data_IF_261909985947
#
_entry.id   IF_261909985947
#
_cell.length_a   1.000
_cell.length_b   1.000
_cell.length_c   1.000
_cell.angle_alpha   90.00
_cell.angle_beta   90.00
_cell.angle_gamma   90.00
#
_symmetry.space_group_name_H-M   'P 1'
#
loop_
_entity.id
_entity.type
_entity.pdbx_description
1 polymer ?
#
# COMPACT_ATOMS: atom_id res chain seq x y z
N UNK A 1 -36.24 33.46 -14.97
CA UNK A 1 -36.39 32.10 -14.65
C UNK A 1 -35.93 31.48 -15.39
N UNK A 2 -36.00 31.27 -16.84
CA UNK A 2 -35.60 30.43 -17.97
C UNK A 2 -34.03 30.28 -17.69
N UNK A 3 -33.17 31.30 -17.30
CA UNK A 3 -31.53 31.33 -17.50
C UNK A 3 -31.17 30.53 -16.07
N UNK A 4 -31.86 30.49 -15.06
CA UNK A 4 -31.24 30.21 -13.73
C UNK A 4 -31.83 28.21 -13.84
N UNK A 5 -32.68 28.12 -14.66
CA UNK A 5 -32.76 26.64 -14.97
C UNK A 5 -32.19 25.91 -15.75
N UNK A 6 -31.28 26.59 -16.82
CA UNK A 6 -30.03 26.27 -17.62
C UNK A 6 -29.00 26.13 -16.96
N UNK A 7 -28.46 26.81 -16.05
CA UNK A 7 -27.23 27.02 -15.36
C UNK A 7 -27.34 25.40 -14.24
N UNK A 8 -28.64 25.66 -14.04
CA UNK A 8 -28.82 24.48 -13.43
C UNK A 8 -28.93 22.87 -13.66
N UNK A 9 -29.59 23.25 -14.48
CA UNK A 9 -28.98 21.61 -15.72
C UNK A 9 -27.75 21.65 -16.18
N UNK A 10 -27.13 22.97 -16.73
CA UNK A 10 -25.57 22.51 -17.19
C UNK A 10 -24.48 22.46 -15.47
N UNK A 11 -24.86 22.44 -14.48
CA UNK A 11 -24.14 21.67 -13.37
C UNK A 11 -24.95 20.84 -13.25
N UNK A 12 -25.81 20.00 -13.53
CA UNK A 12 -25.80 18.81 -12.57
C UNK A 12 -25.27 17.50 -13.87
N UNK A 13 -25.46 18.57 -15.48
CA UNK A 13 -24.41 17.86 -16.57
C UNK A 13 -23.08 17.94 -16.08
N UNK A 14 -22.22 18.67 -15.45
CA UNK A 14 -21.00 18.53 -15.04
C UNK A 14 -20.60 17.76 -13.92
N UNK A 15 -21.49 17.80 -12.91
CA UNK A 15 -21.69 16.22 -11.74
C UNK A 15 -21.70 15.23 -12.26
N UNK A 16 -22.76 14.98 -13.20
CA UNK A 16 -22.54 13.28 -14.23
C UNK A 16 -22.09 13.29 -14.97
N UNK A 17 -21.03 14.18 -15.60
CA UNK A 17 -19.81 13.94 -16.47
C UNK A 17 -18.61 13.87 -16.05
N UNK A 18 -18.69 14.58 -15.04
CA UNK A 18 -17.65 13.44 -13.98
C UNK A 18 -17.96 11.97 -13.86
N UNK A 19 -17.99 11.78 -15.31
CA UNK A 19 -18.35 10.18 -14.82
C UNK A 19 -17.48 9.40 -13.84
N UNK A 20 -18.21 8.61 -12.67
CA UNK A 20 -17.20 7.55 -12.31
C UNK A 20 -16.81 6.95 -13.06
N UNK A 21 -14.90 7.26 -13.39
CA UNK A 21 -14.16 6.98 -13.75
C UNK A 21 -14.08 5.51 -12.61
N UNK A 22 -14.75 4.40 -13.11
CA UNK A 22 -14.88 3.23 -12.55
C UNK A 22 -13.27 2.69 -12.33
N UNK A 23 -12.03 3.72 -11.85
CA UNK A 23 -10.58 3.74 -11.39
C UNK A 23 -10.77 2.08 -10.64
N UNK A 24 -10.07 1.40 -11.34
CA UNK A 24 -9.74 0.26 -10.63
C UNK A 24 -8.39 0.26 -9.86
N UNK A 25 -9.24 -0.39 -8.61
CA UNK A 25 -8.31 -0.11 -7.79
C UNK A 25 -7.15 -1.24 -7.38
N UNK A 26 -5.70 -0.33 -7.39
CA UNK A 26 -4.85 -1.30 -7.14
C UNK A 26 -3.72 -0.90 -5.79
N UNK A 27 -3.86 -2.45 -4.77
CA UNK A 27 -2.91 -2.07 -3.35
C UNK A 27 -1.57 -2.84 -3.79
N UNK A 28 0.03 -1.88 -3.45
CA UNK A 28 1.50 -2.26 -3.27
C UNK A 28 0.78 -3.33 -2.17
N UNK A 29 0.91 -4.51 -1.68
CA UNK A 29 1.59 -5.16 -0.53
C UNK A 29 2.53 -6.16 -0.63
N UNK A 30 3.52 -5.89 0.22
CA UNK A 30 4.65 -6.61 1.00
C UNK A 30 4.34 -8.08 1.38
N UNK A 31 4.59 -8.87 1.08
CA UNK A 31 4.64 -10.36 1.34
C UNK A 31 6.73 -10.91 2.16
N UNK A 32 6.36 -12.01 2.30
CA UNK A 32 7.51 -12.01 3.58
C UNK A 32 9.30 -12.10 2.92
N UNK A 33 9.12 -12.31 1.70
CA UNK A 33 10.81 -12.36 0.96
C UNK A 33 9.74 -11.39 -0.43
N UNK A 34 9.00 -11.02 -0.94
CA UNK A 34 8.47 -11.04 -2.03
C UNK A 34 7.24 -9.73 -1.95
N UNK A 35 6.99 -9.07 -3.28
CA UNK A 35 6.09 -8.10 -2.97
C UNK A 35 4.71 -8.10 -4.45
N UNK A 36 3.62 -7.31 -4.16
CA UNK A 36 2.85 -7.70 -5.16
C UNK A 36 2.32 -6.25 -5.01
N UNK A 37 1.38 -6.25 -6.19
CA UNK A 37 0.34 -5.24 -6.57
C UNK A 37 -0.93 -6.30 -7.32
N UNK A 38 -1.85 -5.97 -6.55
CA UNK A 38 -3.05 -6.49 -5.93
C UNK A 38 -4.20 -6.14 -6.91
N UNK A 39 -5.15 -5.79 -7.41
CA UNK A 39 -6.69 -5.18 -7.92
C UNK A 39 -7.68 -5.31 -7.40
N UNK A 40 -7.80 -4.54 -6.25
CA UNK A 40 -9.28 -5.36 -5.63
C UNK A 40 -10.74 -5.63 -6.04
N UNK A 41 -10.78 -4.53 -7.24
CA UNK A 41 -11.57 -5.08 -8.24
C UNK A 41 -11.90 -6.48 -8.58
N UNK A 42 -10.38 -6.87 -9.33
CA UNK A 42 -10.50 -8.38 -9.90
C UNK A 42 -10.14 -9.31 -8.92
N UNK A 43 -9.71 -8.70 -7.92
CA UNK A 43 -9.19 -9.92 -6.66
C UNK A 43 -8.21 -10.86 -6.93
N UNK A 44 -7.46 -9.73 -7.97
CA UNK A 44 -6.21 -10.45 -8.57
C UNK A 44 -5.24 -9.74 -8.46
N UNK A 45 -3.54 -11.13 -8.28
CA UNK A 45 -2.56 -10.53 -8.46
C UNK A 45 -2.02 -9.68 -9.95
N UNK A 46 -1.74 -8.29 -10.16
CA UNK A 46 -1.66 -8.13 -11.08
C UNK A 46 -0.35 -7.97 -11.44
N UNK A 47 0.52 -7.65 -10.82
CA UNK A 47 2.08 -8.04 -10.68
C UNK A 47 2.94 -8.65 -9.51
N UNK A 48 3.69 -9.72 -9.71
CA UNK A 48 4.76 -10.20 -8.82
C UNK A 48 6.10 -9.51 -8.63
N UNK A 49 6.83 -9.88 -7.74
CA UNK A 49 8.08 -9.21 -7.48
C UNK A 49 8.80 -10.09 -6.56
N UNK A 50 8.96 -11.11 -7.35
CA UNK A 50 10.16 -12.52 -6.84
C UNK A 50 11.11 -11.61 -6.68
N UNK A 51 11.76 -12.04 -5.37
CA UNK A 51 13.56 -11.74 -4.89
C UNK A 51 14.50 -12.92 -5.28
N UNK A 52 13.72 -13.97 -5.59
CA UNK A 52 14.43 -14.90 -5.88
C UNK A 52 15.08 -14.60 -7.47
N UNK A 53 14.06 -13.95 -8.50
CA UNK A 53 14.03 -13.71 -9.84
C UNK A 53 15.06 -12.52 -9.57
N UNK A 54 14.52 -11.64 -9.17
CA UNK A 54 15.18 -10.44 -8.86
C UNK A 54 15.59 -9.77 -7.86
N UNK A 55 16.43 -9.98 -7.18
CA UNK A 55 17.63 -9.75 -5.62
C UNK A 55 17.24 -8.09 -5.72
N UNK A 56 16.31 -7.96 -4.94
CA UNK A 56 16.68 -6.34 -4.12
C UNK A 56 17.44 -6.32 -2.77
N UNK A 57 18.47 -4.88 -2.82
CA UNK A 57 19.14 -4.95 -1.69
C UNK A 57 17.83 -4.39 -0.48
N UNK A 58 17.23 -3.89 -0.96
CA UNK A 58 16.29 -3.32 0.36
C UNK A 58 15.03 -3.58 0.27
N UNK A 59 13.89 -3.46 0.67
CA UNK A 59 12.68 -3.42 0.43
C UNK A 59 11.69 -2.66 -0.49
N UNK A 60 11.47 -3.12 -1.86
CA UNK A 60 10.51 -1.97 -2.79
C UNK A 60 9.55 -1.31 -1.71
N UNK A 61 9.61 0.18 -2.86
CA UNK A 61 8.36 0.85 -2.02
C UNK A 61 7.86 1.43 -3.48
N UNK A 62 6.52 1.81 -3.19
CA UNK A 62 6.29 2.42 -3.82
C UNK A 62 5.48 4.03 -3.87
N UNK A 63 5.80 5.40 -4.56
CA UNK A 63 5.22 6.49 -4.28
C UNK A 63 4.27 6.76 -3.67
N UNK A 64 3.61 7.62 -3.31
CA UNK A 64 2.49 7.80 -2.76
C UNK A 64 1.41 8.07 -3.01
N UNK A 65 1.81 8.65 -4.65
CA UNK A 65 0.84 9.02 -5.48
C UNK A 65 0.38 7.70 -6.45
N UNK A 66 1.13 6.44 -5.81
CA UNK A 66 1.11 5.40 -6.71
C UNK A 66 1.53 4.98 -8.47
N UNK A 67 2.47 5.83 -8.89
CA UNK A 67 3.09 6.23 -10.27
C UNK A 67 4.14 5.58 -10.51
N UNK A 68 4.91 5.52 -9.26
CA UNK A 68 6.53 5.08 -9.34
C UNK A 68 6.87 3.88 -8.04
N UNK A 69 7.87 2.93 -8.74
CA UNK A 69 8.17 1.85 -7.70
C UNK A 69 9.41 2.31 -7.45
N UNK A 70 9.98 2.28 -6.57
CA UNK A 70 11.37 2.54 -5.80
C UNK A 70 11.91 1.19 -5.31
N UNK A 71 12.97 0.66 -5.50
CA UNK A 71 13.68 -0.87 -5.17
C UNK A 71 15.50 -0.34 -5.69
N UNK A 72 16.45 -1.51 -4.90
CA UNK A 72 17.81 -1.43 -5.23
C UNK A 72 18.25 -2.16 -5.85
N UNK A 73 19.07 -2.39 -6.71
CA UNK A 73 19.77 -3.66 -7.25
C UNK A 73 21.18 -3.47 -6.40
N UNK A 74 21.63 -4.94 -6.10
CA UNK A 74 22.93 -4.38 -5.67
C UNK A 74 24.07 -4.62 -6.59
N UNK A 75 24.82 -3.58 -6.49
CA UNK A 75 26.16 -3.72 -7.70
C UNK A 75 27.54 -3.81 -7.18
N UNK A 76 28.08 -5.01 -6.99
CA UNK A 76 29.13 -5.81 -5.92
C UNK A 76 29.20 -5.36 -4.47
N UNK A 77 29.62 -3.87 -4.27
CA UNK A 77 29.55 -3.32 -2.73
C UNK A 77 29.27 -1.82 -2.56
N UNK A 78 27.85 -1.98 -3.55
CA UNK A 78 27.36 -0.68 -3.03
C UNK A 78 25.70 -1.03 -3.52
N UNK A 79 24.67 -0.29 -3.09
CA UNK A 79 23.64 -0.40 -3.41
C UNK A 79 23.08 0.82 -4.63
N UNK A 80 22.27 0.51 -5.51
CA UNK A 80 21.36 1.97 -6.50
C UNK A 80 20.47 1.46 -6.20
N UNK A 81 19.78 3.00 -6.28
CA UNK A 81 18.88 3.29 -5.92
C UNK A 81 18.26 3.35 -7.35
N UNK A 82 16.93 2.61 -7.51
CA UNK A 82 16.43 2.72 -9.22
C UNK A 82 14.69 3.05 -8.96
N UNK A 83 14.34 3.77 -9.67
CA UNK A 83 13.01 4.09 -9.97
C UNK A 83 11.98 3.62 -11.12
N UNK A 84 11.27 3.03 -11.45
CA UNK A 84 10.38 2.49 -12.43
C UNK A 84 9.09 3.01 -12.24
N UNK A 85 8.66 3.52 -13.53
CA UNK A 85 7.03 3.76 -13.43
C UNK A 85 6.43 2.75 -14.31
N UNK A 86 5.00 2.52 -13.08
CA UNK A 86 4.45 1.58 -12.92
C UNK A 86 4.21 0.93 -14.11
N UNK A 87 2.98 2.04 -15.28
CA UNK A 87 2.39 1.99 -16.74
C UNK A 87 3.61 1.63 -17.13
N UNK A 88 4.13 2.59 -17.85
CA UNK A 88 5.36 2.60 -18.89
C UNK A 88 6.58 1.55 -18.74
N UNK A 89 6.70 0.93 -17.61
CA UNK A 89 8.04 0.07 -17.38
C UNK A 89 9.15 0.92 -17.12
N UNK A 90 9.35 2.16 -17.31
CA UNK A 90 10.61 2.62 -17.67
C UNK A 90 11.67 2.73 -16.56
N UNK A 91 12.48 2.15 -16.62
CA UNK A 91 13.81 2.22 -15.02
C UNK A 91 14.62 3.41 -15.19
N UNK A 92 15.07 3.79 -14.32
CA UNK A 92 16.21 4.32 -14.26
C UNK A 92 17.17 5.08 -13.02
N UNK A 93 17.94 4.62 -12.53
CA UNK A 93 19.04 4.97 -11.61
C UNK A 93 18.58 6.46 -11.09
N UNK A 94 18.53 6.41 -9.83
CA UNK A 94 18.63 7.36 -9.03
C UNK A 94 19.76 8.06 -8.77
N UNK A 95 20.09 9.25 -8.71
CA UNK A 95 22.03 9.40 -8.13
C UNK A 95 21.57 9.43 -6.75
N UNK A 96 22.67 8.88 -5.93
CA UNK A 96 22.71 9.32 -4.81
C UNK A 96 23.80 9.82 -4.50
N UNK A 97 24.23 10.73 -3.64
CA UNK A 97 25.51 11.08 -3.57
C UNK A 97 26.58 10.71 -2.54
N UNK A 98 25.98 9.51 -2.12
CA UNK A 98 26.87 9.06 -1.38
C UNK A 98 26.03 7.20 -1.39
N UNK A 99 27.20 6.20 -1.03
CA UNK A 99 26.87 5.17 -0.55
C UNK A 99 26.11 4.71 0.19
N UNK A 100 24.73 3.87 0.33
CA UNK A 100 24.03 3.19 1.55
C UNK A 100 23.55 2.35 1.44
N UNK A 101 23.27 1.81 2.78
CA UNK A 101 22.86 0.15 2.82
C UNK A 101 21.42 0.26 2.94
N UNK A 102 20.36 1.41 3.32
CA UNK A 102 19.20 1.14 3.08
C UNK A 102 17.98 2.12 3.24
N UNK A 103 17.06 2.40 2.18
CA UNK A 103 16.50 3.46 1.76
C UNK A 103 14.89 3.60 2.47
N UNK A 104 14.21 4.93 2.91
CA UNK A 104 13.06 4.70 3.07
C UNK A 104 12.35 5.69 2.48
N UNK A 105 11.05 5.50 1.60
CA UNK A 105 10.83 6.44 1.16
C UNK A 105 9.78 7.40 1.81
N UNK A 106 10.04 8.96 1.86
CA UNK A 106 9.58 9.35 2.99
C UNK A 106 8.17 9.86 2.60
N UNK A 107 8.15 11.12 0.88
CA UNK A 107 7.10 11.32 0.11
C UNK A 107 7.61 10.99 -1.06
N UNK A 108 7.11 11.78 -2.48
CA UNK A 108 7.12 11.78 -3.64
C UNK A 108 8.55 12.28 -3.85
N UNK A 109 8.85 13.57 -3.03
CA UNK A 109 9.86 14.46 -3.33
C UNK A 109 11.14 13.71 -2.40
N UNK A 110 11.21 12.95 -1.42
CA UNK A 110 12.24 12.72 -0.52
C UNK A 110 12.53 11.39 -0.21
N UNK A 111 13.42 10.68 -0.11
CA UNK A 111 13.84 9.26 0.81
C UNK A 111 14.59 9.38 1.72
N UNK A 112 14.71 8.65 2.70
CA UNK A 112 15.58 8.86 4.03
C UNK A 112 16.52 7.65 3.65
N UNK A 113 18.11 7.69 3.60
CA UNK A 113 18.88 7.16 3.75
C UNK A 113 19.17 6.56 4.85
N UNK A 114 19.59 5.33 5.65
CA UNK A 114 20.28 5.22 6.69
C UNK A 114 19.78 5.66 7.86
N UNK A 115 18.48 5.99 7.95
CA UNK A 115 17.44 6.28 8.86
C UNK A 115 18.51 7.59 9.53
N UNK A 116 19.39 7.83 8.83
CA UNK A 116 20.15 9.45 8.80
C UNK A 116 20.04 10.52 8.33
N UNK A 117 20.00 10.38 6.92
CA UNK A 117 19.95 11.25 5.58
C UNK A 117 18.92 11.48 4.88
N UNK A 118 18.45 12.73 4.82
CA UNK A 118 17.12 13.00 3.90
C UNK A 118 17.86 13.85 2.65
N UNK A 119 17.23 12.72 1.76
CA UNK A 119 17.75 13.04 0.40
C UNK A 119 16.57 13.46 -0.73
N UNK A 120 16.72 14.70 -1.67
CA UNK A 120 15.91 15.06 -2.20
C UNK A 120 15.72 14.11 -3.72
N UNK A 121 14.23 14.22 -3.81
CA UNK A 121 14.31 13.09 -5.49
C UNK A 121 13.56 14.43 -6.29
N UNK A 122 14.62 14.46 -7.50
CA UNK A 122 14.47 15.44 -8.13
C UNK A 122 12.88 15.25 -8.83
N UNK A 123 12.33 16.32 -9.49
CA UNK A 123 10.97 16.80 -9.97
C UNK A 123 10.14 15.60 -9.46
N UNK A 124 9.31 16.47 -8.18
CA UNK A 124 7.60 15.81 -8.28
C UNK A 124 7.15 17.09 -7.63
N UNK A 125 6.38 18.48 -8.41
CA UNK A 125 5.58 19.00 -6.92
C UNK A 125 4.48 18.30 -6.82
N UNK A 126 4.05 17.95 -5.34
CA UNK A 126 2.59 17.40 -5.53
C UNK A 126 1.83 17.60 -6.44
N UNK A 127 1.07 17.30 -6.50
CA UNK A 127 -0.50 17.92 -7.71
C UNK A 127 -1.67 17.00 -6.66
N UNK A 128 -2.45 17.87 -7.07
CA UNK A 128 -3.44 17.84 -5.86
C UNK A 128 -4.31 16.85 -5.96
N UNK A 129 -3.77 16.02 -7.34
CA UNK A 129 -4.94 14.57 -7.41
C UNK A 129 -3.86 13.52 -6.58
N UNK A 130 -3.00 13.58 -5.80
CA UNK A 130 -1.83 12.78 -4.78
C UNK A 130 -1.92 13.21 -3.37
N UNK A 131 -2.72 14.42 -3.01
CA UNK A 131 -3.78 14.45 -1.60
C UNK A 131 -4.90 13.73 -1.91
N UNK A 132 -5.62 13.85 -2.84
CA UNK A 132 -6.96 13.18 -3.50
C UNK A 132 -6.64 11.48 -3.19
N UNK A 133 -5.25 10.74 -3.79
CA UNK A 133 -5.03 9.27 -3.31
C UNK A 133 -4.91 8.80 -1.95
N UNK A 134 -3.45 9.32 -1.34
CA UNK A 134 -3.28 9.55 0.23
C UNK A 134 -4.30 9.48 0.98
N UNK A 135 -5.22 10.22 0.95
CA UNK A 135 -6.76 10.24 1.32
C UNK A 135 -7.30 8.72 1.29
N UNK A 136 -7.19 7.99 0.40
CA UNK A 136 -7.93 7.23 0.28
C UNK A 136 -7.82 5.77 1.37
N UNK A 137 -6.61 5.75 1.45
CA UNK A 137 -6.65 4.70 2.53
C UNK A 137 -5.73 5.15 3.67
N UNK A 138 -6.57 5.11 4.85
CA UNK A 138 -6.10 5.82 6.51
C UNK A 138 -5.60 4.56 6.83
N UNK A 139 -4.57 4.49 7.68
CA UNK A 139 -4.45 3.85 8.63
C UNK A 139 -4.99 3.39 10.04
N UNK A 140 -5.56 2.41 10.68
CA UNK A 140 -6.62 2.46 11.83
C UNK A 140 -5.94 2.37 13.02
N UNK A 141 -6.63 2.54 14.30
CA UNK A 141 -6.42 2.81 15.29
C UNK A 141 -6.83 0.91 15.90
N UNK A 142 -5.80 0.08 16.58
CA UNK A 142 -5.71 -1.28 16.81
C UNK A 142 -6.23 -1.32 18.53
N UNK A 143 -7.42 -1.44 18.78
CA UNK A 143 -7.00 -1.65 20.52
C UNK A 143 -5.92 -2.48 20.94
N UNK A 144 -5.48 -2.32 22.05
CA UNK A 144 -4.40 -2.71 22.68
C UNK A 144 -4.53 -4.28 23.69
N UNK A 145 -6.10 -3.79 23.66
CA UNK A 145 -6.33 -5.22 25.05
C UNK A 145 -7.63 -5.70 24.15
N UNK A 146 -8.40 -5.46 22.77
CA UNK A 146 -9.01 -6.42 22.23
C UNK A 146 -8.79 -6.17 21.02
N UNK A 147 -7.30 -7.02 20.47
CA UNK A 147 -6.91 -6.39 19.41
C UNK A 147 -7.80 -6.85 17.52
N UNK A 148 -8.90 -7.55 18.21
CA UNK A 148 -9.79 -7.53 16.65
C UNK A 148 -10.36 -6.33 16.62
N UNK A 149 -10.40 -5.51 17.54
CA UNK A 149 -11.32 -4.15 17.35
C UNK A 149 -10.33 -2.79 16.87
N UNK A 150 -10.39 -2.70 15.78
CA UNK A 150 -10.39 -0.80 15.20
C UNK A 150 -10.88 0.06 15.07
N UNK A 151 -10.08 1.23 15.45
CA UNK A 151 -11.09 2.66 15.12
C UNK A 151 -10.14 3.58 14.02
N UNK A 152 -11.28 4.30 13.31
CA UNK A 152 -11.35 5.66 12.47
C UNK A 152 -12.67 6.28 13.11
N UNK A 153 -11.62 7.94 13.59
CA UNK A 153 -12.83 8.68 13.98
C UNK A 153 -13.32 8.10 15.45
N UNK A 154 -14.04 8.29 15.26
CA UNK A 154 -15.58 8.37 16.49
C UNK A 154 -16.06 6.83 16.23
N UNK A 155 -15.52 6.30 14.63
CA UNK A 155 -16.29 4.96 14.58
C UNK A 155 -15.17 3.90 14.87
N UNK A 156 -16.22 2.45 15.92
CA UNK A 156 -15.67 1.44 16.12
C UNK A 156 -15.90 0.37 15.16
N UNK A 157 -15.08 -0.70 14.89
CA UNK A 157 -15.14 -2.22 13.75
C UNK A 157 -14.78 -3.06 14.73
N UNK A 158 -15.88 -3.55 15.57
CA UNK A 158 -15.47 -4.93 15.96
C UNK A 158 -15.79 -6.00 15.31
N UNK A 159 -14.19 -6.97 14.40
CA UNK A 159 -14.15 -8.01 14.11
C UNK A 159 -14.35 -9.09 14.75
N UNK A 160 -15.25 -9.63 13.94
CA UNK A 160 -14.79 -11.52 14.77
C UNK A 160 -13.78 -11.97 15.27
N UNK A 161 -13.75 -12.23 16.43
CA UNK A 161 -12.76 -13.19 16.85
C UNK A 161 -12.54 -14.34 16.01
N UNK A 162 -12.01 -14.25 15.17
CA UNK A 162 -11.37 -15.46 13.94
C UNK A 162 -10.04 -15.90 14.84
N UNK A 163 -9.66 -16.95 14.60
CA UNK A 163 -8.25 -17.56 15.49
C UNK A 163 -6.58 -16.71 14.80
N UNK A 164 -7.14 -15.22 14.49
CA UNK A 164 -5.92 -14.54 14.32
C UNK A 164 -6.19 -12.80 14.44
N UNK A 165 -5.33 -12.51 14.50
CA UNK A 165 -5.12 -11.38 15.80
C UNK A 165 -4.54 -10.36 14.70
N UNK A 166 -5.59 -9.08 14.62
CA UNK A 166 -5.05 -7.91 13.37
C UNK A 166 -3.74 -6.97 14.10
N UNK A 167 -2.81 -7.57 12.71
CA UNK A 167 -1.47 -6.40 12.93
C UNK A 167 -1.44 -5.44 12.06
N UNK A 168 -2.17 -5.20 11.02
CA UNK A 168 -2.23 -3.86 10.19
C UNK A 168 -3.70 -3.59 10.25
N UNK A 169 -4.30 -2.43 9.99
CA UNK A 169 -5.62 -2.05 9.60
C UNK A 169 -5.71 -0.45 8.44
N UNK A 170 -6.36 -0.77 7.29
CA UNK A 170 -6.17 0.46 6.40
C UNK A 170 -7.86 0.55 6.06
N UNK A 171 -8.71 1.99 6.63
CA UNK A 171 -9.82 2.47 6.42
C UNK A 171 -9.68 2.57 4.71
N UNK A 172 -10.32 2.06 3.61
CA UNK A 172 -10.30 2.23 2.22
C UNK A 172 -11.72 3.14 2.21
N UNK A 173 -11.48 4.78 1.93
CA UNK A 173 -12.29 5.47 1.92
C UNK A 173 -13.40 5.50 0.94
N UNK A 174 -12.83 5.13 -0.42
CA UNK A 174 -14.04 5.34 -1.38
C UNK A 174 -15.11 3.87 -1.28
N UNK A 175 -14.13 2.99 -0.66
CA UNK A 175 -15.28 1.39 -1.24
C UNK A 175 -15.89 1.32 0.25
N UNK A 176 -15.49 2.38 1.40
CA UNK A 176 -16.52 2.35 2.44
C UNK A 176 -16.24 0.56 3.08
N UNK A 177 -14.98 0.16 2.90
CA UNK A 177 -13.89 -1.10 3.09
C UNK A 177 -13.06 -0.81 4.23
N UNK A 178 -12.72 -1.97 5.13
CA UNK A 178 -11.39 -2.40 5.79
C UNK A 178 -10.36 -3.19 5.24
N UNK A 179 -9.24 -2.94 5.13
CA UNK A 179 -8.41 -3.80 4.40
C UNK A 179 -7.59 -4.26 5.62
N UNK A 180 -7.35 -5.17 6.39
CA UNK A 180 -7.14 -5.78 7.56
C UNK A 180 -6.21 -7.40 7.16
N UNK A 181 -5.17 -7.02 7.66
CA UNK A 181 -4.06 -8.06 8.06
C UNK A 181 -4.49 -8.45 9.42
N UNK A 182 -4.50 -10.30 9.53
CA UNK A 182 -4.72 -10.70 10.55
C UNK A 182 -3.41 -12.06 10.75
N UNK A 183 -2.70 -11.79 11.64
CA UNK A 183 -2.05 -13.21 12.08
C UNK A 183 -1.92 -14.07 13.02
N UNK A 184 -1.85 -15.16 12.13
CA UNK A 184 -2.33 -16.66 12.95
C UNK A 184 -1.04 -17.36 13.49
N UNK A 185 -1.08 -17.32 15.16
CA UNK A 185 0.18 -17.53 15.59
C UNK A 185 -0.32 -19.06 16.56
N UNK A 186 0.29 -20.00 15.83
CA UNK A 186 -0.06 -21.25 16.57
C UNK A 186 1.14 -22.00 17.09
N UNK A 187 1.02 -22.67 18.06
CA UNK A 187 1.71 -23.35 19.51
C UNK A 187 3.20 -24.29 18.29
N UNK A 188 2.88 -24.46 17.22
CA UNK A 188 4.13 -24.98 16.38
C UNK A 188 4.33 -23.62 15.49
N UNK A 189 5.90 -23.83 15.60
CA UNK A 189 6.20 -22.66 14.97
C UNK A 189 6.19 -22.83 13.33
N UNK A 190 5.90 -23.66 12.65
CA UNK A 190 5.58 -23.96 10.98
C UNK A 190 4.56 -23.46 10.61
N UNK A 191 3.68 -23.09 11.30
CA UNK A 191 1.67 -22.58 10.82
C UNK A 191 1.83 -21.06 10.73
N UNK A 192 3.01 -20.57 11.29
CA UNK A 192 2.91 -19.02 11.55
C UNK A 192 2.77 -17.99 10.11
N UNK A 193 1.63 -17.77 10.08
CA UNK A 193 1.46 -16.75 9.03
C UNK A 193 0.28 -15.99 9.15
N UNK A 194 0.77 -14.71 8.17
CA UNK A 194 -0.65 -13.67 8.14
C UNK A 194 -1.29 -13.82 6.93
N UNK A 195 -2.80 -13.32 6.73
CA UNK A 195 -3.86 -12.97 5.53
C UNK A 195 -4.01 -11.76 5.60
N UNK A 196 -4.42 -11.73 4.48
CA UNK A 196 -5.03 -10.38 4.50
C UNK A 196 -6.23 -10.50 3.83
N UNK A 197 -7.28 -9.16 4.33
CA UNK A 197 -8.90 -10.02 4.37
C UNK A 197 -9.55 -8.30 4.01
N UNK A 198 -10.72 -8.40 3.01
CA UNK A 198 -11.05 -7.15 2.79
C UNK A 198 -12.43 -7.26 3.53
N UNK A 199 -13.05 -6.09 4.15
CA UNK A 199 -14.08 -6.10 4.94
C UNK A 199 -14.76 -4.92 5.04
N UNK A 200 -16.29 -5.44 4.42
CA UNK A 200 -17.18 -4.06 4.28
C UNK A 200 -17.40 -3.81 5.80
N UNK A 201 -17.27 -2.39 5.82
CA UNK A 201 -17.96 -1.38 6.87
C UNK A 201 -18.80 -1.42 7.32
N UNK A 202 -19.97 -1.44 6.48
CA UNK A 202 -21.12 -1.77 6.96
C UNK A 202 -21.86 -3.07 6.92
N UNK A 203 -21.52 -3.97 6.81
CA UNK A 203 -22.24 -5.47 6.99
C UNK A 203 -21.11 -6.42 7.97
N UNK A 204 -20.08 -5.97 8.27
CA UNK A 204 -18.89 -6.35 8.59
C UNK A 204 -18.62 -7.93 8.13
N UNK A 205 -19.00 -8.54 6.83
CA UNK A 205 -18.92 -9.15 5.87
C UNK A 205 -17.06 -9.03 5.29
N UNK A 206 -16.63 -10.62 6.41
CA UNK A 206 -14.80 -10.41 5.91
C UNK A 206 -14.78 -11.50 4.40
N UNK A 207 -13.80 -11.11 3.84
CA UNK A 207 -13.65 -11.86 2.72
C UNK A 207 -12.03 -11.72 2.59
N UNK A 208 -11.49 -13.03 1.85
CA UNK A 208 -9.89 -13.53 1.65
C UNK A 208 -9.65 -13.20 0.92
N UNK A 209 -8.40 -12.49 0.92
CA UNK A 209 -7.79 -11.53 -0.67
C UNK A 209 -7.00 -13.20 -0.97
N UNK A 210 -7.13 -14.17 -1.54
CA UNK A 210 -6.41 -15.15 -2.04
C UNK A 210 -5.20 -14.35 -2.19
N UNK A 211 -4.64 -15.18 -2.02
CA UNK A 211 -2.94 -15.22 -2.97
C UNK A 211 -2.02 -13.84 -2.40
N UNK A 212 -2.96 -13.34 -1.07
CA UNK A 212 -2.31 -12.51 -0.28
C UNK A 212 -2.18 -13.10 1.38
N UNK A 213 -1.14 -13.93 1.46
CA UNK A 213 -0.47 -14.58 2.59
C UNK A 213 0.88 -15.12 2.16
N UNK A 214 1.34 -14.01 3.58
CA UNK A 214 2.76 -14.49 3.77
C UNK A 214 2.80 -15.37 5.22
N UNK A 215 4.46 -15.84 5.05
CA UNK A 215 4.75 -16.64 6.58
C UNK A 215 5.63 -15.65 7.12
N UNK A 216 5.77 -15.67 8.86
CA UNK A 216 6.14 -15.13 9.25
C UNK A 216 7.51 -16.40 10.25
N UNK A 217 8.41 -16.09 9.87
CA UNK A 217 9.65 -16.82 10.72
C UNK A 217 10.36 -15.75 11.95
N UNK A 218 9.80 -15.91 12.81
CA UNK A 218 10.58 -14.94 13.44
C UNK A 218 12.21 -15.11 13.73
N UNK A 219 13.09 -16.22 13.38
CA UNK A 219 13.75 -16.58 13.50
C UNK A 219 14.76 -15.91 11.94
N UNK A 220 14.07 -15.73 10.94
CA UNK A 220 15.22 -15.47 9.39
C UNK A 220 14.88 -14.01 9.91
N UNK A 221 16.54 -13.27 9.68
CA UNK A 221 16.82 -11.84 9.71
C UNK A 221 16.88 -11.43 8.62
N UNK A 222 16.02 -11.54 7.38
CA UNK A 222 15.51 -11.14 6.04
C UNK A 222 14.71 -9.68 6.18
N UNK A 223 15.28 -8.92 5.32
CA UNK A 223 14.74 -7.34 5.53
C UNK A 223 13.75 -7.29 6.51
N UNK A 224 14.24 -6.67 8.16
CA UNK A 224 13.27 -6.33 9.30
C UNK A 224 12.09 -6.18 9.03
N UNK A 225 12.12 -7.52 10.13
CA UNK A 225 10.04 -7.58 10.52
C UNK A 225 9.80 -6.70 11.51
N UNK A 226 11.02 -5.30 11.57
CA UNK A 226 10.31 -3.84 11.85
C UNK A 226 9.81 -3.44 10.69
N UNK A 227 9.62 -3.06 9.64
CA UNK A 227 9.59 -1.98 8.76
C UNK A 227 7.99 -2.79 8.50
N UNK A 228 7.14 -1.62 9.33
CA UNK A 228 5.69 -2.10 9.06
C UNK A 228 5.27 -2.10 7.31
N UNK A 229 4.39 -2.77 7.11
CA UNK A 229 4.21 -3.34 5.64
C UNK A 229 3.29 -1.75 5.24
N UNK A 230 3.99 -1.12 4.54
CA UNK A 230 3.14 -0.11 3.76
C UNK A 230 2.48 -0.05 2.78
N UNK A 231 1.18 -0.10 2.85
CA UNK A 231 0.21 -0.53 1.56
C UNK A 231 0.19 0.47 0.88
N UNK A 232 0.18 1.05 -0.36
CA UNK A 232 0.35 2.17 -1.46
C UNK A 232 -0.95 1.97 -2.10
N UNK A 233 -1.70 2.99 -2.60
CA UNK A 233 -3.03 2.85 -3.19
C UNK A 233 -2.31 3.28 -4.83
N UNK A 234 -2.66 2.82 -5.80
CA UNK A 234 -2.35 3.08 -7.35
C UNK A 234 -3.62 3.02 -8.27
N UNK A 235 -3.98 4.03 -9.03
CA UNK A 235 -4.79 4.46 -9.48
C UNK A 235 -4.66 3.70 -10.85
N UNK A 236 -5.36 2.68 -11.19
CA UNK A 236 -5.61 2.26 -12.77
C UNK A 236 -5.83 3.66 -13.40
N UNK A 237 -5.60 3.65 -15.09
CA UNK A 237 -5.89 4.25 -15.77
C UNK A 237 -6.59 3.51 -17.01
#
# INVERSE_FOLDING_TARGET
MMQQLRQLTMIMLYLCGVGSLAVAQQIFIPLDQDFVIFDLNSRTIVRYFHYQEHPFGVRPSISPDGVYLYYTKKLVDNLVLYRQHLVTKKEESVEMPQPFNQFRLLDNTRVLLDNTRIVPLDNSIPTGQQQLLQARMIAMDIDPKRVNRLYYNEATYDLTETQGKVISAYFLVQESQLLVQLAFIHKEAWRDYYQWYLVDARSMRTEILEGLKGAFRLNQGGASIGERPTVSYIQKN
#
